data_IF_944828243417
#
_entry.id   IF_944828243417
#
_cell.length_a   1.000
_cell.length_b   1.000
_cell.length_c   1.000
_cell.angle_alpha   90.00
_cell.angle_beta   90.00
_cell.angle_gamma   90.00
#
_symmetry.space_group_name_H-M   'P 1'
#
loop_
_entity.id
_entity.type
_entity.pdbx_description
1 polymer ?
#
# COMPACT_ATOMS: atom_id res chain seq x y z
N UNK A 1 7.41 45.20 10.79
CA UNK A 1 6.38 44.81 9.75
C UNK A 1 6.22 43.26 10.04
N UNK A 2 4.88 42.16 10.95
CA UNK A 2 5.27 41.23 10.87
C UNK A 2 4.26 40.46 9.54
N UNK A 3 5.57 39.99 8.84
CA UNK A 3 4.83 38.86 7.91
C UNK A 3 4.08 37.64 8.29
N UNK A 4 2.75 37.90 8.38
CA UNK A 4 1.60 37.10 8.30
C UNK A 4 2.64 35.57 7.18
N UNK A 5 2.56 35.05 7.19
CA UNK A 5 2.83 33.46 6.85
C UNK A 5 1.75 32.93 6.70
N UNK A 6 0.94 33.47 5.63
CA UNK A 6 -0.12 32.50 5.15
C UNK A 6 0.33 30.44 4.72
N UNK A 7 -0.78 30.52 6.27
CA UNK A 7 -0.37 28.81 6.73
C UNK A 7 -0.97 28.54 5.45
N UNK A 8 -0.53 27.55 4.53
CA UNK A 8 -2.00 26.97 4.00
C UNK A 8 -2.55 25.85 4.41
N UNK A 9 -3.88 26.26 4.24
CA UNK A 9 -4.63 25.72 5.22
C UNK A 9 -5.07 24.14 4.70
N UNK A 10 -4.76 23.10 5.95
CA UNK A 10 -4.70 21.84 6.27
C UNK A 10 -6.46 21.11 4.99
N UNK A 11 -5.14 20.44 4.15
CA UNK A 11 -6.33 19.82 3.36
C UNK A 11 -7.42 18.67 3.86
N UNK A 12 -8.21 18.75 4.32
CA UNK A 12 -8.73 17.43 4.68
C UNK A 12 -10.47 17.31 3.70
N UNK A 13 -10.10 16.11 3.19
CA UNK A 13 -10.95 15.59 2.39
C UNK A 13 -11.53 13.85 2.81
N UNK A 14 -12.67 14.09 2.92
CA UNK A 14 -13.91 12.96 3.92
C UNK A 14 -14.46 12.40 2.54
N UNK A 15 -14.06 11.34 1.53
CA UNK A 15 -14.92 10.35 0.82
C UNK A 15 -15.52 9.29 1.18
N UNK A 16 -16.95 9.57 1.37
CA UNK A 16 -17.72 8.05 1.81
C UNK A 16 -18.32 7.87 -0.02
N UNK A 17 -18.28 5.95 0.08
CA UNK A 17 -18.56 5.53 -1.20
C UNK A 17 -19.21 4.18 -0.05
N UNK A 18 -20.62 4.20 -0.94
CA UNK A 18 -21.70 3.45 -0.85
C UNK A 18 -22.51 4.52 0.47
N UNK A 19 -24.02 3.44 0.69
CA UNK A 19 -25.38 3.90 1.57
C UNK A 19 -24.14 4.16 3.25
N UNK A 20 -24.57 5.17 3.39
CA UNK A 20 -23.87 5.18 5.20
C UNK A 20 -24.55 5.83 5.92
N UNK A 21 -25.77 5.89 6.98
CA UNK A 21 -26.45 6.36 8.00
C UNK A 21 -25.51 7.89 8.10
N UNK A 22 -26.59 8.81 8.24
CA UNK A 22 -26.17 10.27 8.12
C UNK A 22 -24.75 10.55 9.29
N UNK A 23 -25.79 9.97 10.52
CA UNK A 23 -25.02 10.00 11.68
C UNK A 23 -23.34 9.45 11.57
N UNK A 24 -23.28 8.59 10.80
CA UNK A 24 -21.82 7.71 10.84
C UNK A 24 -21.23 8.68 9.70
N UNK A 25 -21.74 9.54 8.71
CA UNK A 25 -21.25 10.05 7.93
C UNK A 25 -20.65 11.44 8.82
N UNK A 26 -21.27 11.96 9.74
CA UNK A 26 -20.90 13.46 10.96
C UNK A 26 -20.03 12.57 11.71
N UNK A 27 -19.81 11.69 11.97
CA UNK A 27 -19.03 10.63 13.21
C UNK A 27 -17.87 10.70 12.07
N UNK A 28 -17.78 10.56 11.15
CA UNK A 28 -16.32 10.39 10.54
C UNK A 28 -15.96 11.64 9.96
N UNK A 29 -16.44 12.35 9.98
CA UNK A 29 -15.77 14.30 9.75
C UNK A 29 -15.24 14.58 10.63
N UNK A 30 -16.02 14.25 12.16
CA UNK A 30 -15.39 14.84 13.43
C UNK A 30 -14.47 14.17 13.78
N UNK A 31 -14.23 13.25 13.84
CA UNK A 31 -13.33 12.14 13.91
C UNK A 31 -11.80 12.80 12.70
N UNK A 32 -12.03 12.61 11.54
CA UNK A 32 -10.99 13.15 10.85
C UNK A 32 -10.59 14.70 11.03
N UNK A 33 -11.33 15.40 11.87
CA UNK A 33 -10.78 16.73 12.05
C UNK A 33 -10.04 16.74 13.56
N UNK A 34 -10.19 15.85 14.02
CA UNK A 34 -9.81 15.46 15.66
C UNK A 34 -8.40 15.09 15.20
N UNK A 35 -8.22 14.01 14.50
CA UNK A 35 -7.29 13.45 13.74
C UNK A 35 -6.29 14.70 13.60
N UNK A 36 -6.27 15.14 12.28
CA UNK A 36 -5.59 15.93 11.83
C UNK A 36 -5.30 17.37 12.96
N UNK A 37 -6.23 17.68 13.85
CA UNK A 37 -5.81 18.56 14.85
C UNK A 37 -4.63 18.26 15.83
N UNK A 38 -4.90 16.67 16.06
CA UNK A 38 -3.57 15.88 16.90
C UNK A 38 -2.11 15.27 16.05
N UNK A 39 -1.85 15.35 14.55
CA UNK A 39 -1.08 15.29 14.22
C UNK A 39 0.24 16.41 14.06
N UNK A 40 -0.83 17.33 14.61
CA UNK A 40 -0.01 19.03 14.55
C UNK A 40 0.05 19.61 13.52
N UNK A 41 0.96 20.57 13.41
CA UNK A 41 1.28 21.43 12.22
C UNK A 41 2.15 21.10 10.72
N UNK A 42 2.71 19.75 11.28
CA UNK A 42 3.10 18.86 10.18
C UNK A 42 1.98 18.11 9.07
N UNK A 43 1.26 18.40 9.03
CA UNK A 43 0.41 17.84 8.45
C UNK A 43 0.10 18.36 7.09
N UNK A 44 0.27 17.90 5.97
CA UNK A 44 -0.41 18.55 4.52
C UNK A 44 -1.63 18.61 4.15
N UNK A 45 -1.95 16.98 3.98
CA UNK A 45 -3.33 16.87 4.31
C UNK A 45 -3.90 15.78 4.70
N UNK A 46 -4.78 15.37 5.00
CA UNK A 46 -5.24 14.17 5.57
C UNK A 46 -6.65 13.74 4.43
N UNK A 47 -6.71 12.30 4.22
CA UNK A 47 -8.04 11.69 3.34
C UNK A 47 -8.29 10.02 4.01
N UNK A 48 -9.35 10.52 4.47
CA UNK A 48 -10.63 9.62 4.83
C UNK A 48 -11.26 8.86 3.73
N UNK A 49 -11.22 7.50 3.35
CA UNK A 49 -12.41 7.14 2.85
C UNK A 49 -12.87 5.93 3.05
N UNK A 50 -14.20 6.21 2.98
CA UNK A 50 -15.14 5.07 3.93
C UNK A 50 -15.60 3.99 2.63
N UNK A 51 -15.80 3.08 2.46
CA UNK A 51 -15.83 2.27 1.87
C UNK A 51 -16.72 0.73 2.58
N UNK A 52 -18.53 1.03 2.09
CA UNK A 52 -19.53 -0.64 2.47
C UNK A 52 -19.44 -1.17 1.28
N UNK A 53 -18.57 -2.72 1.85
CA UNK A 53 -18.48 -3.70 0.81
C UNK A 53 -20.21 -4.71 0.84
N UNK A 54 -20.61 -4.82 -0.44
CA UNK A 54 -22.19 -4.98 -0.22
C UNK A 54 -22.30 -6.43 -0.69
N UNK A 55 -21.10 -7.53 -0.44
CA UNK A 55 -21.24 -8.37 -0.51
C UNK A 55 -21.14 -9.57 0.90
N UNK A 56 -22.33 -9.53 1.17
CA UNK A 56 -22.71 -10.94 2.72
C UNK A 56 -21.59 -11.92 2.77
N UNK A 57 -20.90 -12.27 2.20
CA UNK A 57 -19.76 -12.97 2.30
C UNK A 57 -18.42 -12.28 3.38
N UNK A 58 -18.66 -11.25 3.23
CA UNK A 58 -16.99 -10.85 3.63
C UNK A 58 -17.76 -10.12 5.14
N UNK A 59 -17.17 -10.81 6.14
CA UNK A 59 -17.41 -10.73 7.67
C UNK A 59 -16.84 -9.13 8.26
N UNK A 60 -16.30 -8.76 7.48
CA UNK A 60 -15.91 -7.36 7.79
C UNK A 60 -16.31 -6.19 6.22
N UNK A 61 -17.65 -5.72 6.23
CA UNK A 61 -17.91 -5.18 5.28
C UNK A 61 -17.57 -4.00 5.00
N UNK A 62 -17.34 -2.71 6.10
CA UNK A 62 -16.94 -1.68 6.31
C UNK A 62 -15.64 -1.46 6.82
N UNK A 63 -14.67 -0.61 4.82
CA UNK A 63 -13.33 -0.72 4.52
C UNK A 63 -12.97 0.67 4.83
N UNK A 64 -12.49 0.75 5.96
CA UNK A 64 -11.88 2.56 6.09
C UNK A 64 -10.25 2.67 5.50
N UNK A 65 -9.79 3.42 5.36
CA UNK A 65 -8.86 3.88 4.39
C UNK A 65 -8.63 5.35 4.84
N UNK A 66 -7.50 5.57 5.58
CA UNK A 66 -6.96 6.61 5.72
C UNK A 66 -5.58 7.23 4.86
N UNK A 67 -5.49 8.31 4.65
CA UNK A 67 -4.17 8.99 3.98
C UNK A 67 -3.42 10.38 4.79
N UNK A 68 -2.24 10.09 5.46
CA UNK A 68 -1.82 11.70 5.81
C UNK A 68 -0.30 12.07 4.94
N UNK A 69 -0.21 12.95 4.30
CA UNK A 69 0.60 13.67 3.86
C UNK A 69 1.23 14.76 5.05
N UNK A 70 2.46 13.70 5.59
CA UNK A 70 3.47 14.49 6.53
C UNK A 70 4.90 15.47 5.40
N UNK A 71 4.95 16.77 6.09
CA UNK A 71 6.32 17.80 5.46
C UNK A 71 7.35 16.78 6.14
N UNK A 72 8.13 16.59 5.14
CA UNK A 72 9.29 16.01 5.26
C UNK A 72 9.53 14.57 5.30
N UNK A 73 8.32 14.01 6.19
CA UNK A 73 8.57 12.58 5.85
C UNK A 73 7.46 11.80 5.15
N UNK A 74 6.80 12.07 4.63
CA UNK A 74 5.89 12.15 3.18
C UNK A 74 4.44 11.17 3.50
N UNK A 75 3.85 10.50 2.36
CA UNK A 75 2.83 9.70 2.66
C UNK A 75 2.53 8.83 4.14
N UNK A 76 2.15 8.72 4.44
CA UNK A 76 1.02 7.37 5.80
C UNK A 76 -0.02 7.15 5.00
N UNK A 77 -0.30 5.51 5.10
CA UNK A 77 -1.19 5.34 4.47
C UNK A 77 -1.67 3.79 5.43
N UNK A 78 -2.89 4.02 6.00
CA UNK A 78 -3.85 2.55 6.85
C UNK A 78 -4.57 2.70 5.95
N UNK A 79 -5.02 0.84 5.42
CA UNK A 79 -6.18 0.45 5.39
C UNK A 79 -6.83 -0.89 5.96
N UNK A 80 -7.81 -0.56 6.44
CA UNK A 80 -8.40 -1.51 7.36
C UNK A 80 -9.88 -1.87 7.32
N UNK A 81 -10.26 -3.20 7.59
CA UNK A 81 -11.69 -3.44 7.39
C UNK A 81 -12.12 -3.83 9.04
N UNK A 82 -13.45 -3.43 9.29
CA UNK A 82 -13.96 -4.33 10.60
C UNK A 82 -15.96 -4.31 10.21
N UNK A 83 -16.48 -5.00 11.34
CA UNK A 83 -17.77 -5.08 11.08
C UNK A 83 -18.76 -3.77 10.71
N UNK A 84 -18.01 -2.53 11.88
CA UNK A 84 -19.49 -1.41 11.83
C UNK A 84 -18.24 -0.67 11.18
N UNK A 85 -19.16 0.59 10.61
CA UNK A 85 -18.57 1.91 9.96
C UNK A 85 -17.27 2.68 11.20
N UNK A 86 -17.66 2.72 11.89
CA UNK A 86 -17.42 3.52 13.38
C UNK A 86 -16.26 2.99 13.81
N UNK A 87 -16.35 1.64 14.06
CA UNK A 87 -14.93 0.16 14.46
C UNK A 87 -14.04 0.74 13.33
N UNK A 88 -14.11 0.94 11.81
CA UNK A 88 -13.59 0.74 11.13
C UNK A 88 -12.47 2.13 11.14
N UNK A 89 -13.31 3.21 11.09
CA UNK A 89 -12.48 4.23 11.52
C UNK A 89 -11.68 4.51 12.36
N UNK A 90 -12.47 3.65 13.88
CA UNK A 90 -11.55 4.34 14.72
C UNK A 90 -10.30 3.34 14.83
N UNK A 91 -9.91 2.78 14.48
CA UNK A 91 -9.00 1.50 13.85
C UNK A 91 -8.26 2.52 12.84
N UNK A 92 -8.43 2.86 12.19
CA UNK A 92 -7.74 3.33 11.37
C UNK A 92 -7.12 4.68 11.55
N UNK A 93 -8.02 5.57 11.92
CA UNK A 93 -7.40 6.74 12.58
C UNK A 93 -6.75 6.70 13.94
N UNK A 94 -6.36 5.80 14.44
CA UNK A 94 -6.08 5.33 15.46
C UNK A 94 -4.53 4.86 15.18
N UNK A 95 -4.94 4.12 14.29
CA UNK A 95 -3.31 3.33 13.82
C UNK A 95 -2.44 4.28 12.87
N UNK A 96 -3.01 5.10 12.41
CA UNK A 96 -2.45 6.27 11.51
C UNK A 96 -1.77 7.21 12.82
N UNK A 97 -2.66 7.90 13.35
CA UNK A 97 -1.72 8.67 14.32
C UNK A 97 -0.58 7.79 15.07
N UNK A 98 -0.55 6.62 15.45
CA UNK A 98 0.19 5.84 16.01
C UNK A 98 1.97 6.07 14.97
N UNK A 99 1.42 5.46 13.54
CA UNK A 99 2.37 5.61 12.25
C UNK A 99 2.76 6.41 12.21
N UNK A 100 2.01 8.14 12.46
CA UNK A 100 2.70 9.03 11.79
C UNK A 100 3.25 9.90 13.06
N UNK A 101 3.06 9.83 14.37
CA UNK A 101 3.89 9.50 15.33
C UNK A 101 5.16 9.09 14.95
N UNK A 102 5.38 8.05 14.95
CA UNK A 102 6.59 6.98 14.90
C UNK A 102 7.85 7.53 13.55
N UNK A 103 6.57 7.41 12.28
CA UNK A 103 7.44 8.53 11.34
C UNK A 103 8.13 9.60 11.22
N UNK A 104 7.78 10.49 12.31
CA UNK A 104 7.78 12.15 12.40
C UNK A 104 8.88 11.84 13.61
N UNK A 105 9.17 10.88 14.40
CA UNK A 105 9.81 11.16 15.53
C UNK A 105 11.25 9.99 15.24
N UNK A 106 10.90 8.92 14.85
CA UNK A 106 12.11 7.65 14.18
C UNK A 106 12.16 7.70 12.99
N UNK A 107 11.68 8.53 12.13
CA UNK A 107 11.69 8.28 10.60
C UNK A 107 11.50 6.89 9.97
N UNK A 108 10.70 6.77 10.48
CA UNK A 108 10.25 5.21 10.66
C UNK A 108 9.32 4.56 10.93
N UNK A 109 8.23 4.21 10.30
CA UNK A 109 6.78 3.40 11.59
C UNK A 109 7.19 2.11 12.32
N UNK A 110 8.45 1.40 11.91
CA UNK A 110 8.86 0.21 12.52
C UNK A 110 8.27 -0.75 12.26
N UNK A 111 9.36 -1.90 11.73
CA UNK A 111 8.28 -3.21 11.08
C UNK A 111 7.76 -3.88 12.21
N UNK A 112 7.83 -3.52 13.41
CA UNK A 112 7.16 -4.41 14.42
C UNK A 112 5.80 -3.80 14.77
N UNK A 113 5.70 -2.35 14.00
CA UNK A 113 4.16 -1.88 14.25
C UNK A 113 3.32 -2.18 12.53
N UNK A 114 3.68 -3.21 12.04
CA UNK A 114 3.32 -3.70 10.63
C UNK A 114 3.10 -5.17 10.78
N UNK A 115 3.27 -5.92 11.89
CA UNK A 115 2.74 -6.93 12.00
C UNK A 115 1.16 -7.58 11.85
N UNK A 116 1.21 -8.45 10.98
CA UNK A 116 -0.46 -7.79 9.73
C UNK A 116 -1.55 -8.45 10.80
N UNK A 117 -2.05 -7.19 10.93
CA UNK A 117 -3.33 -6.28 11.76
C UNK A 117 -4.49 -7.54 11.18
N UNK A 118 -5.15 -8.10 12.44
CA UNK A 118 -6.41 -8.80 12.24
C UNK A 118 -7.07 -8.05 11.39
N UNK A 119 -7.41 -7.04 11.46
CA UNK A 119 -7.66 -5.91 10.41
C UNK A 119 -8.14 -5.84 9.13
N UNK A 120 -6.87 -6.70 8.63
CA UNK A 120 -6.85 -6.58 7.12
C UNK A 120 -8.08 -6.52 6.31
N UNK A 121 -8.03 -6.11 5.15
CA UNK A 121 -9.71 -6.36 4.79
C UNK A 121 -9.23 -7.85 3.77
N UNK A 122 -10.73 -8.37 3.60
CA UNK A 122 -10.64 -9.77 3.38
C UNK A 122 -11.00 -9.49 1.48
N UNK A 123 -10.73 -10.22 1.10
CA UNK A 123 -10.59 -10.62 -0.59
C UNK A 123 -12.39 -10.85 -0.79
N UNK A 124 -12.96 -10.80 -1.63
CA UNK A 124 -14.26 -10.92 -2.31
C UNK A 124 -13.85 -12.17 -2.58
N UNK A 125 -14.55 -13.22 -2.72
CA UNK A 125 -14.33 -14.65 -3.22
C UNK A 125 -15.25 -14.58 -4.36
N UNK A 126 -14.27 -14.88 -5.62
CA UNK A 126 -14.75 -14.84 -7.00
C UNK A 126 -14.53 -16.55 -7.81
N UNK A 127 -15.41 -16.81 -8.33
CA UNK A 127 -14.93 -18.13 -9.03
C UNK A 127 -13.90 -17.49 -10.30
N UNK A 128 -12.81 -18.23 -10.98
CA UNK A 128 -11.67 -17.91 -11.71
C UNK A 128 -12.36 -17.65 -12.67
N UNK A 129 -13.56 -18.54 -12.81
CA UNK A 129 -13.90 -17.77 -14.80
C UNK A 129 -14.49 -16.57 -14.80
N UNK A 130 -14.77 -16.03 -14.03
CA UNK A 130 -14.99 -14.38 -13.93
C UNK A 130 -14.12 -13.64 -13.04
N UNK A 131 -12.87 -14.33 -12.85
CA UNK A 131 -11.71 -13.18 -12.70
C UNK A 131 -11.20 -12.60 -13.81
N UNK A 132 -11.22 -10.64 -14.47
CA UNK A 132 -10.73 -9.81 -15.17
C UNK A 132 -9.19 -9.11 -14.85
N UNK A 133 -8.67 -8.78 -15.47
CA UNK A 133 -7.75 -7.19 -15.06
C UNK A 133 -9.10 -6.04 -15.00
N UNK A 134 -9.51 -6.08 -13.78
CA UNK A 134 -10.09 -4.69 -14.18
C UNK A 134 -9.50 -3.80 -14.08
N UNK A 135 -8.46 -3.62 -13.43
CA UNK A 135 -7.50 -2.43 -13.40
C UNK A 135 -5.95 -2.63 -13.99
N UNK A 136 -5.44 -1.35 -14.84
CA UNK A 136 -4.26 -1.30 -15.65
C UNK A 136 -3.64 -0.26 -14.57
N UNK A 137 -2.84 0.19 -14.09
CA UNK A 137 -2.04 1.10 -13.14
C UNK A 137 -0.91 1.18 -13.93
N UNK A 138 -0.08 1.88 -14.86
CA UNK A 138 1.08 2.83 -15.35
C UNK A 138 1.30 3.66 -14.28
N UNK A 139 2.70 2.76 -13.77
CA UNK A 139 3.55 3.98 -12.80
C UNK A 139 5.08 4.13 -13.58
N UNK A 140 5.62 5.39 -13.30
CA UNK A 140 6.74 5.50 -13.22
C UNK A 140 7.68 4.90 -11.68
N UNK A 141 8.64 4.42 -11.88
CA UNK A 141 8.99 3.85 -10.95
C UNK A 141 10.55 4.59 -10.78
N UNK A 142 10.19 4.70 -8.59
CA UNK A 142 10.99 5.69 -7.90
C UNK A 142 12.61 5.32 -8.03
N UNK A 143 13.41 5.49 -8.37
CA UNK A 143 14.70 4.76 -7.81
C UNK A 143 14.94 5.63 -6.09
N UNK A 144 14.82 4.14 -6.09
CA UNK A 144 15.24 3.52 -4.37
C UNK A 144 16.13 2.95 -3.94
N UNK A 145 16.73 2.82 -2.97
CA UNK A 145 17.62 1.35 -2.07
C UNK A 145 16.27 0.42 -1.97
N UNK A 146 16.97 -0.73 -1.78
CA UNK A 146 16.23 -1.92 -1.08
C UNK A 146 15.39 -1.03 0.58
N UNK A 147 16.44 -0.56 1.18
CA UNK A 147 16.06 -0.21 2.57
C UNK A 147 15.19 1.15 2.41
N UNK A 148 15.18 1.77 1.50
CA UNK A 148 14.09 2.95 1.28
C UNK A 148 12.58 2.30 1.07
N UNK A 149 12.77 1.70 -0.04
CA UNK A 149 11.53 0.77 -0.47
C UNK A 149 11.05 -0.22 0.48
N UNK A 150 11.70 -0.59 1.07
CA UNK A 150 10.39 -1.51 2.08
C UNK A 150 10.12 -0.02 3.26
N UNK A 151 10.96 1.14 3.90
CA UNK A 151 10.24 2.18 4.69
C UNK A 151 8.98 2.17 3.85
N UNK A 152 8.91 3.01 2.76
CA UNK A 152 7.95 3.50 2.12
C UNK A 152 6.83 2.32 1.73
N UNK A 153 7.38 1.07 1.51
CA UNK A 153 5.89 -0.08 1.33
C UNK A 153 5.46 -0.05 2.91
N UNK A 154 5.82 -0.15 3.53
CA UNK A 154 5.70 -0.29 4.73
C UNK A 154 4.54 1.40 5.61
N UNK A 155 5.04 2.07 5.28
CA UNK A 155 4.66 3.44 5.49
C UNK A 155 3.10 3.65 4.49
N UNK A 156 3.11 3.23 3.27
CA UNK A 156 1.78 3.43 2.63
C UNK A 156 1.23 1.87 2.68
N UNK A 157 1.42 1.10 3.47
CA UNK A 157 0.51 0.40 4.08
C UNK A 157 0.48 -1.23 3.21
N UNK A 158 1.08 -1.45 2.20
CA UNK A 158 1.24 -1.75 0.91
C UNK A 158 1.70 -3.61 0.99
N UNK A 159 1.33 -3.92 0.61
CA UNK A 159 1.54 -5.81 0.54
C UNK A 159 2.56 -5.85 -0.35
N UNK A 160 2.99 -5.04 -1.12
CA UNK A 160 4.44 -4.96 -2.06
C UNK A 160 4.86 -3.55 -2.56
N UNK A 161 5.61 -3.62 -2.95
CA UNK A 161 6.19 -1.98 -3.44
C UNK A 161 7.43 -2.63 -4.95
N UNK A 162 6.90 -1.67 -6.03
CA UNK A 162 7.92 -1.58 -7.24
C UNK A 162 8.64 -0.86 -7.42
N UNK A 163 10.00 -1.15 -7.37
CA UNK A 163 10.68 0.11 -7.37
C UNK A 163 11.51 -0.21 -8.43
N UNK A 164 12.74 1.38 -9.13
CA UNK A 164 14.12 1.08 -9.56
C UNK A 164 15.03 0.87 -8.73
N UNK A 165 15.89 0.11 -8.66
CA UNK A 165 16.71 -0.51 -7.46
C UNK A 165 17.71 0.88 -8.04
N UNK A 166 18.31 1.66 -6.95
CA UNK A 166 19.54 2.46 -6.98
C UNK A 166 20.91 1.73 -7.09
N UNK A 167 20.95 0.86 -6.37
CA UNK A 167 22.44 0.21 -6.61
C UNK A 167 22.61 -0.92 -7.44
N UNK A 168 21.45 -1.47 -8.03
CA UNK A 168 21.87 -2.22 -9.55
C UNK A 168 20.93 -1.85 -10.96
N UNK A 169 20.44 -0.74 -11.11
CA UNK A 169 19.02 -0.33 -12.02
C UNK A 169 18.32 -1.16 -12.49
N UNK A 170 17.94 -1.66 -11.44
CA UNK A 170 16.87 -2.92 -12.17
C UNK A 170 16.00 -2.77 -11.34
N UNK A 171 14.37 -3.34 -12.38
CA UNK A 171 13.14 -3.79 -11.66
C UNK A 171 13.02 -4.35 -10.63
N UNK A 172 12.98 -4.00 -9.04
CA UNK A 172 13.07 -4.62 -8.08
C UNK A 172 11.84 -4.90 -7.30
N UNK A 173 11.21 -5.72 -6.45
CA UNK A 173 9.95 -5.80 -5.72
C UNK A 173 10.57 -6.49 -4.88
N UNK A 174 10.08 -5.11 -3.59
CA UNK A 174 9.58 -5.75 -2.26
C UNK A 174 8.40 -6.25 -1.61
N UNK A 175 8.40 -7.12 -1.11
CA UNK A 175 7.31 -7.40 -0.40
C UNK A 175 7.04 -8.21 1.27
N UNK A 176 6.08 -8.26 1.48
CA UNK A 176 6.07 -8.96 3.11
C UNK A 176 5.83 -10.46 2.99
N UNK A 177 5.94 -11.10 3.48
CA UNK A 177 6.46 -12.64 3.91
C UNK A 177 4.98 -12.61 5.15
N UNK A 178 3.89 -13.34 5.18
CA UNK A 178 2.96 -13.85 5.81
C UNK A 178 3.49 -15.45 6.35
N UNK A 179 3.11 -15.75 7.49
CA UNK A 179 2.87 -15.51 8.51
C UNK A 179 4.41 -14.76 9.50
N UNK A 180 5.82 -15.46 8.91
CA UNK A 180 6.78 -14.95 9.80
C UNK A 180 7.26 -13.45 9.97
N UNK A 181 6.81 -12.17 9.11
CA UNK A 181 6.19 -10.92 9.31
C UNK A 181 7.83 -10.44 8.47
N UNK A 182 8.49 -11.30 8.13
CA UNK A 182 9.87 -10.71 7.28
C UNK A 182 9.52 -10.15 5.74
N UNK A 183 10.65 -9.68 5.14
CA UNK A 183 10.55 -9.10 3.65
C UNK A 183 11.67 -9.58 2.93
N UNK A 184 10.54 -9.46 1.96
CA UNK A 184 11.32 -10.60 0.61
C UNK A 184 11.80 -9.29 -0.80
N UNK A 185 12.48 -9.37 -0.95
CA UNK A 185 13.16 -9.23 -2.38
C UNK A 185 13.53 -10.01 -3.43
N UNK A 186 12.43 -9.37 -4.77
CA UNK A 186 12.33 -10.22 -5.84
C UNK A 186 13.09 -9.42 -6.62
N UNK A 187 13.96 -9.86 -7.45
CA UNK A 187 14.68 -8.87 -8.92
C UNK A 187 14.56 -9.27 -10.10
N UNK A 188 13.90 -8.31 -11.44
CA UNK A 188 13.78 -8.79 -12.40
C UNK A 188 15.17 -9.55 -13.08
N UNK A 189 16.11 -9.10 -12.27
CA UNK A 189 17.22 -10.01 -13.51
C UNK A 189 18.07 -10.57 -12.18
N UNK A 190 18.89 -11.54 -12.36
CA UNK A 190 19.81 -12.02 -11.04
C UNK A 190 20.93 -11.26 -10.78
N UNK A 191 21.04 -10.79 -9.21
CA UNK A 191 22.28 -10.30 -8.96
C UNK A 191 23.28 -10.68 -8.90
N UNK A 192 24.36 -10.08 -9.24
CA UNK A 192 25.65 -10.72 -9.14
C UNK A 192 26.57 -10.04 -8.24
N UNK A 193 26.32 -10.19 -6.88
CA UNK A 193 27.28 -9.73 -5.92
C UNK A 193 26.01 -9.74 -4.50
N UNK A 194 26.60 -9.55 -2.89
CA UNK A 194 26.02 -9.57 -2.04
C UNK A 194 25.02 -8.04 -2.21
N UNK A 195 23.82 -8.67 -1.51
CA UNK A 195 22.64 -7.32 -1.09
C UNK A 195 23.55 -6.59 -0.24
N UNK A 196 23.65 -5.60 -0.33
CA UNK A 196 24.31 -4.48 0.45
C UNK A 196 23.80 -4.43 2.09
N UNK A 197 24.51 -3.80 3.08
CA UNK A 197 24.09 -4.62 4.27
C UNK A 197 22.92 -3.44 4.65
N UNK A 198 21.77 -4.08 4.76
CA UNK A 198 20.41 -3.59 5.15
C UNK A 198 20.15 -3.71 6.92
N UNK A 199 19.58 -2.43 7.09
CA UNK A 199 19.59 -2.72 9.11
C UNK A 199 18.53 -3.39 9.02
N UNK A 200 17.39 -3.59 8.06
CA UNK A 200 15.94 -4.45 7.94
C UNK A 200 16.20 -5.69 7.71
N UNK A 201 15.61 -6.86 8.13
CA UNK A 201 15.87 -8.26 8.08
C UNK A 201 15.44 -8.34 6.06
N UNK A 202 15.53 -8.22 5.54
CA UNK A 202 15.47 -8.73 3.69
C UNK A 202 15.99 -9.83 3.56
N UNK A 203 15.27 -10.98 3.00
CA UNK A 203 15.60 -11.78 2.75
C UNK A 203 15.53 -11.67 1.05
N UNK A 204 16.82 -12.16 0.24
CA UNK A 204 16.93 -11.87 -1.11
C UNK A 204 16.34 -13.47 -1.94
N UNK A 205 15.46 -13.48 -2.63
CA UNK A 205 14.57 -14.72 -3.84
C UNK A 205 15.93 -15.06 -4.56
N UNK A 206 16.89 -16.43 -4.47
CA UNK A 206 17.31 -16.64 -4.92
C UNK A 206 17.58 -16.71 -6.85
N UNK A 207 15.95 -17.33 -7.18
CA UNK A 207 15.58 -16.90 -8.81
C UNK A 207 15.25 -15.55 -9.01
N UNK A 208 15.47 -15.30 -10.19
CA UNK A 208 14.88 -13.85 -10.86
C UNK A 208 13.23 -14.47 -10.53
N UNK A 209 12.48 -13.37 -11.46
CA UNK A 209 11.37 -13.10 -11.80
C UNK A 209 11.41 -14.07 -13.39
N UNK A 210 10.09 -14.72 -13.02
CA UNK A 210 10.03 -15.76 -14.52
C UNK A 210 9.46 -14.31 -15.67
N UNK A 211 10.14 -14.75 -16.44
CA UNK A 211 9.88 -13.92 -17.70
C UNK A 211 8.26 -14.60 -18.62
N UNK A 212 7.33 -14.08 -18.42
CA UNK A 212 6.08 -14.11 -18.57
C UNK A 212 4.92 -13.44 -19.12
N UNK A 213 4.10 -14.29 -20.23
CA UNK A 213 3.22 -13.01 -20.60
C UNK A 213 2.27 -12.79 -19.82
N UNK A 214 1.26 -12.07 -19.80
CA UNK A 214 0.29 -11.63 -19.50
C UNK A 214 -0.84 -13.05 -19.02
N UNK A 215 -1.15 -13.84 -19.87
CA UNK A 215 -1.95 -15.17 -20.11
C UNK A 215 -0.77 -15.71 -18.75
N UNK A 216 0.22 -16.37 -18.92
CA UNK A 216 0.89 -17.01 -18.01
C UNK A 216 1.25 -16.80 -16.80
N UNK A 217 1.33 -15.26 -16.80
CA UNK A 217 1.53 -14.21 -14.87
C UNK A 217 0.15 -14.18 -14.13
N UNK A 218 -1.42 -14.73 -15.25
CA UNK A 218 -2.65 -15.38 -14.50
C UNK A 218 -2.69 -16.64 -14.23
N UNK A 219 -2.18 -17.41 -14.96
CA UNK A 219 -2.44 -18.29 -14.74
C UNK A 219 -1.19 -19.32 -13.43
N UNK A 220 -0.24 -18.27 -13.01
CA UNK A 220 0.45 -18.68 -12.05
C UNK A 220 -0.04 -17.96 -11.01
N UNK A 221 -0.59 -16.52 -10.92
CA UNK A 221 -1.70 -16.45 -9.65
C UNK A 221 -2.60 -16.95 -9.74
N UNK A 222 -3.31 -17.59 -10.18
CA UNK A 222 -4.19 -18.92 -10.10
C UNK A 222 -3.91 -19.88 -9.66
N UNK A 223 -2.84 -20.58 -9.93
CA UNK A 223 -2.67 -21.83 -9.34
C UNK A 223 -1.65 -21.45 -8.09
N UNK A 224 -0.92 -20.65 -7.98
CA UNK A 224 -0.54 -21.19 -6.29
C UNK A 224 -1.53 -19.94 -5.26
N UNK A 225 -2.46 -19.19 -5.75
CA UNK A 225 -3.64 -18.61 -4.86
C UNK A 225 -3.14 -17.35 -4.29
N UNK A 226 -1.47 -16.80 -4.60
CA UNK A 226 -0.84 -16.08 -4.00
C UNK A 226 -1.88 -14.48 -4.00
N UNK A 227 -0.80 -13.72 -3.49
CA UNK A 227 -1.28 -12.13 -3.29
C UNK A 227 -1.01 -11.50 -4.67
N UNK A 228 -0.10 -12.04 -5.29
CA UNK A 228 0.47 -11.37 -6.56
C UNK A 228 1.47 -12.04 -7.34
N UNK A 229 1.71 -12.08 -8.37
CA UNK A 229 3.34 -12.46 -8.69
C UNK A 229 3.88 -11.28 -9.94
N UNK A 230 5.05 -11.22 -9.02
CA UNK A 230 6.02 -10.45 -9.82
C UNK A 230 6.41 -11.11 -11.29
N UNK A 231 7.07 -10.68 -12.12
CA UNK A 231 7.33 -11.37 -13.99
C UNK A 231 7.96 -10.53 -14.35
N UNK A 232 8.75 -10.55 -15.28
CA UNK A 232 9.34 -9.76 -16.43
C UNK A 232 8.72 -9.80 -17.65
N UNK A 233 8.38 -8.44 -18.37
CA UNK A 233 7.48 -9.00 -19.63
C UNK A 233 8.34 -9.71 -20.90
N UNK A 234 8.18 -10.30 -22.03
CA UNK A 234 8.87 -10.56 -23.00
C UNK A 234 9.11 -9.61 -23.74
N UNK A 235 8.27 -8.24 -23.91
CA UNK A 235 8.31 -7.81 -25.03
C UNK A 235 9.55 -6.52 -24.51
N UNK A 236 9.39 -6.13 -23.27
CA UNK A 236 10.26 -4.97 -22.88
C UNK A 236 11.13 -5.32 -21.85
N UNK A 237 10.74 -6.58 -21.34
CA UNK A 237 11.81 -7.20 -20.15
C UNK A 237 11.57 -6.23 -18.82
N UNK A 238 10.06 -5.49 -18.56
CA UNK A 238 10.26 -4.39 -17.21
C UNK A 238 9.79 -5.79 -16.30
N UNK A 239 9.65 -4.90 -15.46
CA UNK A 239 9.14 -5.82 -14.09
C UNK A 239 7.59 -5.68 -13.71
N UNK A 240 6.76 -6.25 -14.06
CA UNK A 240 5.54 -5.95 -13.60
C UNK A 240 4.77 -6.71 -12.62
N UNK A 241 3.74 -6.43 -12.41
CA UNK A 241 3.16 -6.91 -11.14
C UNK A 241 1.90 -7.50 -10.98
N UNK A 242 1.09 -8.34 -11.51
CA UNK A 242 -0.64 -8.37 -11.43
C UNK A 242 -0.45 -9.06 -9.90
N UNK A 243 -1.62 -8.52 -9.37
CA UNK A 243 -2.24 -8.76 -8.06
C UNK A 243 -3.57 -8.76 -7.94
N UNK A 244 -4.00 -9.35 -6.78
CA UNK A 244 -4.82 -9.50 -6.53
C UNK A 244 -6.26 -8.32 -5.85
N UNK A 245 -7.16 -7.72 -6.42
CA UNK A 245 -8.07 -7.00 -5.89
C UNK A 245 -8.87 -7.60 -4.50
N UNK A 246 -9.00 -6.57 -3.72
CA UNK A 246 -9.93 -6.81 -2.55
C UNK A 246 -11.79 -7.09 -3.00
N UNK A 247 -12.06 -6.74 -4.45
CA UNK A 247 -13.32 -6.76 -5.20
C UNK A 247 -13.20 -8.33 -5.92
N UNK A 248 -12.29 -9.11 -5.47
CA UNK A 248 -11.50 -10.73 -5.94
C UNK A 248 -11.06 -10.44 -7.95
N UNK A 249 -11.32 -9.30 -8.14
CA UNK A 249 -10.29 -9.13 -9.59
C UNK A 249 -8.87 -9.32 -9.52
N UNK A 250 -8.41 -9.20 -11.05
CA UNK A 250 -6.73 -8.90 -10.86
C UNK A 250 -6.63 -7.52 -11.36
N UNK A 251 -5.37 -6.99 -10.62
CA UNK A 251 -4.93 -5.50 -11.11
C UNK A 251 -3.69 -5.77 -11.46
N UNK A 252 -3.45 -5.06 -12.66
CA UNK A 252 -2.05 -4.72 -13.13
C UNK A 252 -1.19 -3.38 -12.86
N UNK A 253 0.21 -3.66 -12.26
CA UNK A 253 1.01 -2.46 -12.71
C UNK A 253 2.10 -2.65 -13.64
N UNK A 254 2.14 -1.86 -14.61
CA UNK A 254 3.41 -1.55 -15.49
C UNK A 254 4.07 -0.46 -15.68
N UNK A 255 5.65 -0.93 -15.57
CA UNK A 255 6.01 0.41 -15.79
C UNK A 255 6.32 1.04 -16.89
N UNK A 256 6.30 2.32 -16.58
CA UNK A 256 6.34 3.44 -17.96
C UNK A 256 7.31 4.37 -17.88
N UNK A 257 8.52 4.64 -18.71
CA UNK A 257 8.99 5.82 -18.89
C UNK A 257 8.39 7.13 -18.03
N UNK A 258 9.86 7.19 -17.38
CA UNK A 258 9.74 8.50 -17.01
C UNK A 258 9.20 9.77 -18.19
N UNK A 259 8.26 10.68 -18.35
CA UNK A 259 8.21 11.32 -19.64
C UNK A 259 9.05 12.59 -19.29
N UNK A 260 9.86 12.36 -19.43
CA UNK A 260 11.05 13.89 -18.99
C UNK A 260 9.95 15.01 -19.82
#
# INVERSE_FOLDING_TARGET
>A
MTRLRHRPALDVRVEIRGELPHEDAEYVRAQALDLVAGLGPGTRSARVRLTRVRDRAVTRPALAQAVAELDGAGPVRVQLAAVTAREAVDLVLGTLAGRAARLLEQGDIGFAAVHESAYRPQYTVRPLAERRIARCKPVVLGRRTTEQAAREMLALDFGFHLFADTDTGQDSLIHRYPPGGGLGLLRAVRAVGPCGAATLPISEHPDPAHRLDLAEAARQLWLTGGPFVFHTDPADGRGRVLYRRYDGHYGLITPVADGG
#
